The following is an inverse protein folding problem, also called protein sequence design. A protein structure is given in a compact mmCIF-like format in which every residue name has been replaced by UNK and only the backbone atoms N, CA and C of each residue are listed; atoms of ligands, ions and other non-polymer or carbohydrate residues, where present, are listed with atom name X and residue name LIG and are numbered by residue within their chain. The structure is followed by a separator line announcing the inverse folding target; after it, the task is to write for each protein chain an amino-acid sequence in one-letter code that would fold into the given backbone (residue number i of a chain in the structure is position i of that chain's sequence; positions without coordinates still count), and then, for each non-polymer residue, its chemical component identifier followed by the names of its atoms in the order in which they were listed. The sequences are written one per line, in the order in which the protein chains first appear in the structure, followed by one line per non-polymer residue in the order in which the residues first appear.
data_IF_366536362195
#
_entry.id   IF_366536362195
#
_cell.length_a   1.000
_cell.length_b   1.000
_cell.length_c   1.000
_cell.angle_alpha   90.00
_cell.angle_beta   90.00
_cell.angle_gamma   90.00
#
_symmetry.space_group_name_H-M   'P 1'
#
loop_
_entity.id
_entity.type
_entity.pdbx_description
1 polymer ?
#
# COMPACT_ATOMS: atom_id res chain seq x y z
N UNK A 1 1.30 14.96 19.64
CA UNK A 1 0.33 13.83 19.75
C UNK A 1 0.45 12.97 18.79
N UNK A 2 0.41 11.59 19.09
CA UNK A 2 -0.18 10.53 17.96
C UNK A 2 -1.25 10.39 17.92
N UNK A 3 -1.68 11.39 16.19
CA UNK A 3 -2.99 11.71 16.19
C UNK A 3 -3.38 10.76 15.59
N UNK A 4 -4.62 10.07 16.13
CA UNK A 4 -5.38 8.52 15.70
C UNK A 4 -6.45 9.41 14.39
N UNK A 5 -6.90 8.46 13.33
CA UNK A 5 -7.02 8.92 12.40
C UNK A 5 -8.70 8.51 12.41
N UNK A 6 -9.72 9.37 11.73
CA UNK A 6 -10.87 8.75 12.09
C UNK A 6 -10.88 7.61 11.05
N UNK A 7 -12.37 6.55 11.26
CA UNK A 7 -12.80 5.34 10.41
C UNK A 7 -13.19 6.26 9.05
N UNK A 8 -12.37 6.12 7.99
CA UNK A 8 -12.72 6.20 6.48
C UNK A 8 -13.99 5.87 6.27
N UNK A 9 -14.65 4.95 7.15
CA UNK A 9 -16.21 4.46 6.71
C UNK A 9 -17.77 5.66 6.85
N UNK A 10 -17.10 5.65 8.26
CA UNK A 10 -18.26 6.25 9.02
C UNK A 10 -17.57 7.14 10.14
N UNK A 11 -16.64 8.00 9.93
CA UNK A 11 -15.53 8.86 10.94
C UNK A 11 -15.49 9.21 11.90
N UNK A 12 -15.82 7.83 12.86
CA UNK A 12 -16.37 7.49 14.28
C UNK A 12 -14.04 7.31 14.72
N UNK A 13 -13.95 8.10 15.83
CA UNK A 13 -12.75 7.69 16.27
C UNK A 13 -12.58 6.14 16.65
N UNK A 14 -11.38 5.45 16.77
CA UNK A 14 -11.25 4.13 17.29
C UNK A 14 -11.44 3.97 18.48
N UNK A 15 -11.45 2.56 18.48
CA UNK A 15 -11.16 2.35 20.38
C UNK A 15 -10.03 1.58 20.05
N UNK A 16 -9.59 1.06 20.73
CA UNK A 16 -8.32 0.17 20.69
C UNK A 16 -8.69 -0.95 21.69
N UNK A 17 -8.72 -2.10 21.59
CA UNK A 17 -8.88 -3.36 21.72
C UNK A 17 -7.53 -4.00 22.26
N UNK A 18 -7.00 -4.68 23.69
CA UNK A 18 -6.30 -5.72 24.27
C UNK A 18 -6.26 -7.32 24.15
N UNK A 19 -6.33 -8.12 23.97
CA UNK A 19 -6.37 -9.28 23.75
C UNK A 19 -4.82 -9.72 24.25
N UNK A 20 -4.78 -10.65 25.42
CA UNK A 20 -3.61 -11.74 26.19
C UNK A 20 -3.86 -12.73 25.60
N UNK A 21 -3.21 -13.01 24.79
CA UNK A 21 -2.97 -14.36 24.27
C UNK A 21 -1.85 -14.97 24.12
N UNK A 22 -1.42 -16.19 24.66
CA UNK A 22 -0.30 -16.88 24.83
C UNK A 22 0.78 -15.84 25.44
N UNK A 23 0.78 -14.90 26.54
CA UNK A 23 1.72 -14.22 27.19
C UNK A 23 1.95 -12.74 26.63
N UNK A 24 1.48 -12.64 25.73
CA UNK A 24 1.30 -11.53 24.55
C UNK A 24 0.39 -10.42 24.60
N UNK A 25 0.71 -9.24 24.24
CA UNK A 25 -0.17 -8.23 24.34
C UNK A 25 -0.69 -8.07 22.98
N UNK A 26 -1.87 -8.32 22.47
CA UNK A 26 -1.74 -8.05 21.65
C UNK A 26 -3.24 -6.55 20.91
N UNK A 27 -2.61 -5.74 20.60
CA UNK A 27 -3.19 -4.33 20.32
C UNK A 27 -3.81 -4.36 18.88
N UNK A 28 -5.03 -3.67 18.81
CA UNK A 28 -5.59 -3.19 17.50
C UNK A 28 -6.66 -2.52 17.54
N UNK A 29 -6.25 -1.28 16.97
CA UNK A 29 -7.48 -0.62 17.05
C UNK A 29 -8.82 -0.69 15.50
N UNK A 30 -9.92 -0.71 16.63
CA UNK A 30 -11.15 -0.80 15.81
C UNK A 30 -11.91 0.23 15.69
N UNK A 31 -12.78 0.09 14.81
CA UNK A 31 -14.24 1.42 14.42
C UNK A 31 -15.27 0.82 15.62
N UNK A 32 -15.55 1.50 16.73
CA UNK A 32 -17.20 0.84 17.44
C UNK A 32 -18.16 0.74 16.54
N UNK A 33 -18.61 1.29 15.38
CA UNK A 33 -19.28 2.08 15.09
C UNK A 33 -19.77 0.77 13.66
N UNK A 34 -18.73 0.39 13.09
CA UNK A 34 -18.60 -0.41 11.86
C UNK A 34 -18.06 -1.24 11.44
N UNK A 35 -16.80 -2.07 12.72
CA UNK A 35 -16.27 -2.88 12.83
C UNK A 35 -14.90 -3.16 12.51
N UNK A 36 -15.01 -1.96 11.40
CA UNK A 36 -13.38 -1.48 10.60
C UNK A 36 -12.29 -1.70 11.34
N UNK A 37 -11.23 -2.27 11.69
CA UNK A 37 -9.80 -2.76 11.66
C UNK A 37 -8.66 -2.87 11.36
N UNK A 38 -7.77 -2.48 11.80
CA UNK A 38 -6.48 -2.97 11.51
C UNK A 38 -5.88 -4.24 12.17
N UNK A 39 -4.94 -4.51 11.78
CA UNK A 39 -4.02 -6.25 12.36
C UNK A 39 -3.79 -5.90 13.45
N UNK A 40 -4.09 -6.68 14.07
CA UNK A 40 -3.69 -6.96 15.48
C UNK A 40 -1.98 -7.16 15.29
N UNK A 41 -1.34 -6.39 16.54
CA UNK A 41 0.06 -6.10 16.50
C UNK A 41 0.82 -6.16 18.01
N UNK A 42 2.05 -6.53 18.55
CA UNK A 42 2.37 -6.77 19.60
C UNK A 42 2.43 -5.47 20.03
N UNK A 43 2.71 -3.98 19.70
CA UNK A 43 3.11 -3.10 20.17
C UNK A 43 2.17 -1.94 19.74
N UNK A 44 1.44 -1.24 20.74
CA UNK A 44 0.06 -0.41 20.54
C UNK A 44 0.86 0.86 19.26
N UNK A 45 1.96 1.42 19.49
CA UNK A 45 2.41 2.18 18.53
C UNK A 45 2.46 1.47 16.78
N UNK A 46 2.39 0.34 16.93
CA UNK A 46 2.48 -0.12 15.41
C UNK A 46 1.12 -0.51 14.97
N UNK A 47 0.36 -1.04 16.22
CA UNK A 47 -1.54 -0.99 15.90
C UNK A 47 -1.73 0.45 15.44
N UNK A 48 -1.47 1.49 16.20
CA UNK A 48 -1.88 2.75 15.59
C UNK A 48 -1.47 2.90 14.45
N UNK A 49 -0.27 2.99 13.80
CA UNK A 49 0.38 3.53 12.54
C UNK A 49 -0.50 2.08 11.37
N UNK A 50 -0.59 0.70 11.84
CA UNK A 50 -2.04 -0.10 11.11
C UNK A 50 -3.18 0.76 10.85
N UNK A 51 -3.78 1.27 11.98
CA UNK A 51 -5.13 1.78 12.38
C UNK A 51 -4.85 3.33 11.24
N UNK A 52 -3.90 4.16 10.86
CA UNK A 52 -3.93 5.37 10.16
C UNK A 52 -3.66 5.12 8.69
N UNK A 53 -3.06 3.64 8.78
CA UNK A 53 -2.77 3.07 7.21
C UNK A 53 -3.79 2.78 6.44
N UNK A 54 -5.05 2.10 7.38
CA UNK A 54 -6.06 1.46 6.63
C UNK A 54 -6.58 2.42 6.35
N UNK A 55 -7.25 3.25 7.41
CA UNK A 55 -7.82 5.09 7.29
C UNK A 55 -7.46 5.54 6.27
N UNK A 56 -6.14 5.50 5.20
CA UNK A 56 -5.55 6.33 5.11
C UNK A 56 -6.25 6.14 3.57
N UNK A 57 -6.77 7.41 2.90
CA UNK A 57 -7.15 7.48 1.44
C UNK A 57 -6.71 6.79 0.07
N UNK A 58 -7.04 6.12 -0.38
CA UNK A 58 -5.98 4.97 -1.26
C UNK A 58 -5.73 5.64 -2.56
N UNK A 59 -4.20 5.53 -2.17
CA UNK A 59 -3.49 6.25 -3.35
C UNK A 59 -3.19 5.61 -4.29
N UNK A 60 -2.82 6.07 -5.75
CA UNK A 60 -2.44 5.22 -6.78
C UNK A 60 -1.16 4.91 -6.91
N UNK A 61 -0.67 4.05 -7.41
CA UNK A 61 0.55 3.50 -7.96
C UNK A 61 1.36 4.67 -8.09
N UNK A 62 2.68 5.03 -7.31
CA UNK A 62 3.64 6.09 -7.75
C UNK A 62 4.28 5.71 -8.81
N UNK A 63 4.59 4.75 -9.30
CA UNK A 63 5.51 4.42 -10.54
C UNK A 63 4.55 4.88 -11.71
N UNK A 64 3.29 4.54 -11.94
CA UNK A 64 2.54 4.73 -12.93
C UNK A 64 1.26 5.41 -13.01
N UNK A 65 0.67 5.64 -11.41
CA UNK A 65 -0.48 6.54 -11.67
C UNK A 65 -1.80 5.68 -12.09
N UNK A 66 -1.67 4.18 -11.94
CA UNK A 66 -2.84 3.26 -11.93
C UNK A 66 -3.33 3.11 -10.92
N UNK A 67 -4.41 2.66 -10.96
CA UNK A 67 -5.21 2.61 -9.67
C UNK A 67 -4.94 1.14 -9.28
N UNK A 68 -4.80 0.82 -7.65
CA UNK A 68 -4.87 -0.32 -7.27
C UNK A 68 -6.13 -1.29 -7.13
N UNK A 69 -5.99 -2.13 -7.57
CA UNK A 69 -7.53 -3.10 -7.30
C UNK A 69 -7.31 -4.60 -6.27
N UNK A 70 -7.75 -4.99 -5.48
CA UNK A 70 -7.59 -5.67 -4.46
C UNK A 70 -7.89 -7.15 -5.78
N UNK A 71 -6.92 -7.96 -4.67
CA UNK A 71 -6.64 -9.34 -5.27
C UNK A 71 -6.56 -10.41 -4.30
N UNK A 72 -7.82 -11.80 -4.30
CA UNK A 72 -7.89 -12.75 -3.30
C UNK A 72 -7.08 -13.60 -4.37
N UNK A 73 -5.94 -14.82 -3.94
CA UNK A 73 -5.49 -15.85 -3.84
C UNK A 73 -6.47 -17.16 -3.72
N UNK A 74 -6.93 -17.79 -4.07
CA UNK A 74 -7.29 -19.20 -3.53
C UNK A 74 -6.13 -20.07 -2.92
N UNK A 75 -5.48 -19.98 -3.99
CA UNK A 75 -3.68 -20.93 -3.54
C UNK A 75 -3.44 -21.14 -2.54
N UNK A 76 -3.46 -19.30 -1.84
CA UNK A 76 -2.78 -18.89 -0.96
C UNK A 76 -3.52 -18.53 0.66
N UNK A 77 -4.79 -18.72 0.10
CA UNK A 77 -5.50 -17.67 1.08
C UNK A 77 -5.35 -16.25 1.54
N UNK A 78 -5.04 -15.85 0.82
CA UNK A 78 -4.84 -14.32 1.03
C UNK A 78 -4.82 -13.45 0.36
N UNK A 79 -4.76 -12.13 0.73
CA UNK A 79 -4.85 -10.86 -0.05
C UNK A 79 -4.43 -10.04 -0.40
N UNK A 80 -4.09 -9.00 -1.42
CA UNK A 80 -2.96 -8.27 -1.84
C UNK A 80 -3.57 -7.05 -2.75
N UNK A 81 -2.93 -6.17 -3.03
CA UNK A 81 -3.20 -5.06 -3.69
C UNK A 81 -2.23 -5.08 -5.49
N UNK A 82 -2.72 -5.02 -6.31
CA UNK A 82 -1.75 -4.89 -7.85
C UNK A 82 -2.58 -3.43 -8.22
N UNK A 83 -1.59 -3.03 -8.75
CA UNK A 83 -1.87 -1.68 -9.81
C UNK A 83 -2.39 -2.43 -11.68
N UNK A 84 -3.08 -1.87 -11.97
CA UNK A 84 -4.06 -1.91 -12.72
C UNK A 84 -3.13 -1.54 -13.84
N UNK A 85 -2.15 -0.47 -13.89
CA UNK A 85 -1.22 -0.30 -14.78
C UNK A 85 0.04 -0.92 -15.19
N UNK A 86 1.00 -0.86 -14.09
CA UNK A 86 2.04 -1.26 -14.16
C UNK A 86 2.23 -2.89 -14.07
N UNK A 87 1.11 -3.68 -12.73
CA UNK A 87 1.23 -4.23 -12.64
C UNK A 87 1.72 -5.00 -11.08
N UNK A 88 2.34 -3.53 -10.84
CA UNK A 88 3.17 -4.21 -9.25
C UNK A 88 2.07 -4.31 -8.20
N UNK A 89 2.21 -5.21 -7.34
CA UNK A 89 1.85 -6.32 -6.56
C UNK A 89 2.92 -5.82 -5.01
N UNK A 90 1.88 -5.48 -3.99
CA UNK A 90 2.43 -5.37 -2.64
C UNK A 90 2.60 -6.96 -1.97
N UNK A 91 2.66 -6.81 -1.08
CA UNK A 91 2.87 -8.64 -0.34
C UNK A 91 1.36 -9.06 0.12
N UNK A 92 1.48 -10.18 0.35
CA UNK A 92 0.08 -11.16 0.82
C UNK A 92 -0.11 -10.79 2.67
N UNK A 93 -1.32 -10.64 2.01
CA UNK A 93 -1.88 -10.56 3.39
C UNK A 93 -2.77 -11.47 3.67
N UNK A 94 -3.24 -11.90 4.82
CA UNK A 94 -3.91 -12.82 5.50
C UNK A 94 -5.54 -12.01 5.53
N UNK A 95 -4.85 -10.58 5.35
CA UNK A 95 -6.45 -10.16 5.56
C UNK A 95 -6.62 -8.80 4.71
N UNK A 96 -7.77 -8.54 4.09
CA UNK A 96 -7.40 -7.40 3.28
C UNK A 96 -7.50 -6.05 4.28
N UNK A 97 -7.85 -5.81 4.98
CA UNK A 97 -7.23 -4.11 6.03
C UNK A 97 -5.29 -5.12 5.92
N UNK A 98 -5.26 -5.56 5.99
CA UNK A 98 -3.39 -6.23 6.10
C UNK A 98 -2.56 -5.43 4.65
N UNK A 99 -3.71 -6.52 3.10
CA UNK A 99 -3.39 -6.32 2.30
C UNK A 99 -3.23 -4.38 1.95
N UNK A 100 -4.45 -3.81 2.21
CA UNK A 100 -4.38 -2.16 2.48
C UNK A 100 -3.30 -1.56 2.74
N UNK A 101 -2.90 -2.08 4.11
CA UNK A 101 -1.96 -1.00 4.97
C UNK A 101 -0.36 -1.42 4.26
N UNK A 102 -0.63 -2.81 3.40
CA UNK A 102 0.79 -3.46 2.84
C UNK A 102 1.02 -2.48 1.76
N UNK A 103 -0.19 -1.99 0.68
CA UNK A 103 -0.08 -1.18 -0.27
C UNK A 103 0.53 0.29 0.35
N UNK A 104 0.19 1.18 0.95
CA UNK A 104 0.89 1.85 1.82
C UNK A 104 2.03 1.81 2.27
N UNK A 105 2.55 0.74 2.65
CA UNK A 105 3.80 0.51 3.37
C UNK A 105 4.89 0.43 2.46
N UNK A 106 4.31 -0.68 1.00
CA UNK A 106 5.53 -1.15 0.25
C UNK A 106 5.41 0.17 -1.07
N UNK A 107 4.12 1.04 -1.54
CA UNK A 107 4.11 1.44 -2.44
C UNK A 107 5.08 2.89 -2.66
N UNK A 108 6.22 2.67 -2.37
CA UNK A 108 7.11 4.06 -1.40
C UNK A 108 7.95 4.37 -2.91
N UNK A 109 8.84 5.56 -3.42
CA UNK A 109 9.61 5.71 -4.35
C UNK A 109 10.57 4.92 -4.54
N UNK A 110 11.32 4.65 -3.19
CA UNK A 110 12.20 3.60 -2.58
C UNK A 110 11.94 2.29 -3.48
N UNK A 111 11.12 1.63 -3.88
CA UNK A 111 10.84 0.07 -4.36
C UNK A 111 11.57 0.01 -5.53
N UNK A 112 12.13 -1.22 -5.76
CA UNK A 112 13.27 -1.84 -6.75
C UNK A 112 12.12 -1.93 -8.04
N UNK A 113 11.03 -1.96 -8.22
CA UNK A 113 9.96 -2.03 -9.03
C UNK A 113 10.15 -0.75 -10.20
N UNK A 114 9.45 0.33 -9.19
CA UNK A 114 9.99 1.27 -9.97
C UNK A 114 11.13 2.13 -10.34
N UNK A 115 12.48 1.58 -9.36
CA UNK A 115 13.61 2.04 -10.08
C UNK A 115 13.73 1.63 -11.30
N UNK A 116 13.04 0.26 -11.78
CA UNK A 116 13.30 -0.50 -12.51
C UNK A 116 12.79 -0.22 -14.06
N UNK A 117 11.61 0.35 -13.42
CA UNK A 117 10.26 0.76 -14.55
C UNK A 117 11.21 2.45 -15.21
N UNK A 118 11.60 3.06 -14.24
CA UNK A 118 12.11 4.54 -14.35
C UNK A 118 13.46 4.23 -15.42
N UNK A 119 14.21 3.59 -15.40
CA UNK A 119 15.24 2.81 -15.74
C UNK A 119 15.13 2.67 -17.13
N UNK A 120 14.13 1.54 -17.38
CA UNK A 120 13.68 1.31 -18.77
C UNK A 120 13.00 2.48 -19.68
N UNK A 121 11.92 3.12 -18.69
CA UNK A 121 12.06 4.39 -19.75
C UNK A 121 13.00 5.43 -20.01
N UNK A 122 14.47 5.50 -18.99
CA UNK A 122 15.29 6.46 -19.39
C UNK A 122 15.99 6.14 -20.42
N UNK A 123 16.34 5.01 -20.65
CA UNK A 123 16.96 4.05 -21.86
C UNK A 123 16.47 4.49 -23.09
N UNK A 124 14.61 4.17 -22.86
CA UNK A 124 13.74 4.45 -24.43
C UNK A 124 14.02 6.10 -24.89
N UNK A 125 13.84 7.10 -23.72
CA UNK A 125 14.31 8.49 -23.89
C UNK A 125 15.41 8.93 -24.37
N UNK A 126 16.67 8.11 -24.27
CA UNK A 126 18.04 8.11 -24.77
C UNK A 126 17.63 7.78 -26.38
N UNK A 127 17.21 6.68 -26.36
CA UNK A 127 17.32 5.88 -27.88
C UNK A 127 16.39 7.39 -28.54
N UNK A 128 15.19 7.59 -28.50
CA UNK A 128 14.46 8.13 -29.14
C UNK A 128 14.91 9.69 -29.46
N UNK A 129 16.04 10.54 -28.19
CA UNK A 129 16.78 11.97 -28.59
C UNK A 129 18.01 11.54 -30.08
N UNK A 130 18.70 10.40 -29.38
CA UNK A 130 19.58 9.70 -30.27
C UNK A 130 18.58 9.85 -31.88
N UNK A 131 17.86 9.08 -32.07
CA UNK A 131 17.30 8.94 -33.34
C UNK A 131 16.50 10.81 -33.82
N UNK A 132 16.21 11.14 -33.03
CA UNK A 132 15.66 12.45 -33.56
C UNK A 132 16.55 13.90 -34.16
N UNK A 133 17.91 13.53 -32.75
CA UNK A 133 19.35 14.26 -33.68
C UNK A 133 20.18 13.57 -34.93
N UNK A 134 19.98 12.48 -35.62
CA UNK A 134 19.83 11.84 -36.24
C UNK A 134 19.27 12.73 -37.59
N UNK A 135 18.04 12.39 -37.35
CA UNK A 135 16.91 13.03 -38.68
C UNK A 135 16.94 14.24 -38.82
N UNK A 136 17.56 15.55 -37.58
CA UNK A 136 17.83 16.75 -37.72
C UNK A 136 18.96 16.75 -38.44
N UNK A 137 20.35 15.64 -38.84
CA UNK A 137 21.50 15.99 -39.22
C UNK A 137 21.76 15.62 -40.70
N UNK A 138 19.97 15.35 -41.14
CA UNK A 138 20.22 14.84 -42.75
C UNK A 138 18.99 15.91 -43.71
N UNK A 139 19.09 17.16 -42.80
CA UNK A 139 18.51 18.31 -43.76
C UNK A 139 19.55 19.08 -43.85
#
# INVERSE_FOLDING_TARGET
MKETRPCLHCQSLPELRTDNKDDRFWFMFICPTCQHHAGAHLYESVALHWWNKVNEEQRPCLGCHGQPRVKYSKLRDMWTLQCTGCGYVNHWSHTLQGAVCGWHTSNTPGEVHYKKMWDARYEELQKERELAAKQIGED
#
